data_IF_550809617977
#
_entry.id   IF_550809617977
#
_cell.length_a   1.000
_cell.length_b   1.000
_cell.length_c   1.000
_cell.angle_alpha   90.00
_cell.angle_beta   90.00
_cell.angle_gamma   90.00
#
_symmetry.space_group_name_H-M   'P 1'
#
loop_
_entity.id
_entity.type
_entity.pdbx_description
1 polymer ?
#
# COMPACT_ATOMS: atom_id res chain seq x y z
N UNK A 1 6.36 1.30 15.76
CA UNK A 1 4.97 0.58 15.35
C UNK A 1 5.64 -0.61 15.35
N UNK A 2 5.35 -1.72 16.13
CA UNK A 2 5.03 -3.21 15.83
C UNK A 2 3.79 -3.50 14.94
N UNK A 3 3.80 -3.10 13.82
CA UNK A 3 2.51 -4.09 13.52
C UNK A 3 2.43 -5.48 12.94
N UNK A 4 2.35 -6.18 14.35
CA UNK A 4 2.12 -7.84 14.17
C UNK A 4 1.56 -8.34 12.63
N UNK A 5 1.82 -8.65 11.52
CA UNK A 5 1.25 -8.56 10.70
C UNK A 5 0.79 -9.89 10.55
N UNK A 6 -0.93 -10.63 11.43
CA UNK A 6 -0.73 -11.73 11.98
C UNK A 6 -1.31 -12.93 10.36
N UNK A 7 0.34 -13.02 9.66
CA UNK A 7 -0.31 -13.97 8.19
C UNK A 7 -0.97 -15.03 8.60
N UNK A 8 -1.86 -15.55 7.64
CA UNK A 8 -2.42 -17.01 7.93
C UNK A 8 -1.84 -18.20 7.04
N UNK A 9 -1.01 -18.81 7.70
CA UNK A 9 -0.81 -19.61 6.65
C UNK A 9 -1.28 -20.97 6.00
N UNK A 10 -1.40 -20.55 4.23
CA UNK A 10 -2.29 -21.42 3.72
C UNK A 10 -1.67 -22.10 2.71
N UNK A 11 -2.06 -23.42 2.50
CA UNK A 11 -0.94 -24.03 1.40
C UNK A 11 -2.17 -24.03 -0.11
N UNK A 12 -1.33 -23.54 -1.24
CA UNK A 12 -2.06 -23.11 -2.74
C UNK A 12 -1.20 -24.29 -3.05
N UNK A 13 -2.01 -25.01 -4.08
CA UNK A 13 -1.38 -25.56 -4.89
C UNK A 13 -1.32 -24.96 -6.46
N UNK A 14 -0.18 -24.59 -6.85
CA UNK A 14 0.56 -23.88 -8.03
C UNK A 14 1.05 -25.36 -8.96
N UNK A 15 0.38 -25.03 -10.48
CA UNK A 15 1.35 -25.48 -11.61
C UNK A 15 2.69 -25.79 -11.03
N UNK A 16 3.79 -26.21 -11.53
CA UNK A 16 5.28 -26.27 -11.28
C UNK A 16 5.76 -25.34 -12.31
N UNK A 17 5.37 -25.27 -13.63
CA UNK A 17 5.77 -24.54 -14.03
C UNK A 17 5.52 -22.71 -13.97
N UNK A 18 4.32 -22.29 -13.44
CA UNK A 18 3.33 -21.57 -12.89
C UNK A 18 4.61 -20.95 -11.89
N UNK A 19 4.96 -21.95 -10.43
CA UNK A 19 5.61 -21.52 -9.75
C UNK A 19 7.03 -21.08 -10.19
N UNK A 20 7.56 -21.59 -10.83
CA UNK A 20 9.22 -21.64 -11.72
C UNK A 20 8.93 -20.30 -11.78
N UNK A 21 8.22 -19.72 -12.87
CA UNK A 21 8.19 -18.37 -13.15
C UNK A 21 8.08 -17.53 -12.71
N UNK A 22 7.15 -17.74 -11.12
CA UNK A 22 6.87 -16.19 -9.94
C UNK A 22 8.14 -16.55 -8.99
N UNK A 23 8.87 -17.55 -9.06
CA UNK A 23 10.20 -17.80 -8.46
C UNK A 23 11.50 -16.47 -8.97
N UNK A 24 11.13 -16.60 -10.55
CA UNK A 24 11.92 -15.88 -11.20
C UNK A 24 11.97 -14.45 -11.28
N UNK A 25 10.62 -13.96 -11.08
CA UNK A 25 10.29 -12.58 -10.77
C UNK A 25 9.73 -12.47 -9.52
N UNK A 26 10.33 -12.96 -8.18
CA UNK A 26 10.23 -12.45 -7.39
C UNK A 26 11.43 -12.30 -6.89
N UNK A 27 12.87 -13.63 -7.45
CA UNK A 27 14.09 -13.32 -7.57
C UNK A 27 14.72 -11.57 -8.17
N UNK A 28 13.60 -11.46 -9.68
CA UNK A 28 14.14 -10.39 -10.30
C UNK A 28 13.72 -8.90 -9.15
N UNK A 29 13.13 -9.01 -8.34
CA UNK A 29 12.59 -7.97 -7.30
C UNK A 29 13.20 -7.74 -6.09
N UNK A 30 13.53 -8.70 -5.81
CA UNK A 30 14.70 -8.99 -4.91
C UNK A 30 13.91 -9.15 -3.32
N UNK A 31 12.56 -9.82 -3.55
CA UNK A 31 11.38 -10.19 -2.52
C UNK A 31 11.49 -12.04 -2.45
N UNK A 32 10.69 -12.14 -1.23
CA UNK A 32 10.38 -13.43 -1.23
C UNK A 32 8.76 -14.11 -2.23
N UNK A 33 8.97 -15.16 -3.01
CA UNK A 33 8.01 -15.65 -3.38
C UNK A 33 6.90 -15.59 -2.79
N UNK A 34 6.58 -16.06 -1.24
CA UNK A 34 5.51 -15.32 -0.73
C UNK A 34 5.21 -14.21 -0.87
N UNK A 35 5.87 -13.14 -0.50
CA UNK A 35 5.31 -11.56 -0.76
C UNK A 35 5.90 -11.45 -2.02
N UNK A 36 6.13 -11.47 -2.80
CA UNK A 36 5.52 -11.54 -4.28
C UNK A 36 4.14 -12.23 -4.70
N UNK A 37 3.50 -13.36 -3.96
CA UNK A 37 2.22 -13.97 -4.52
C UNK A 37 1.22 -13.05 -3.78
N UNK A 38 1.63 -12.41 -2.51
CA UNK A 38 0.72 -11.59 -1.63
C UNK A 38 0.72 -10.38 -2.18
N UNK A 39 1.93 -10.09 -2.54
CA UNK A 39 1.45 -8.50 -3.79
C UNK A 39 0.69 -8.52 -4.49
N UNK A 40 0.81 -9.89 -5.52
CA UNK A 40 -0.25 -9.89 -7.30
C UNK A 40 -1.36 -10.27 -6.43
N UNK A 41 -1.57 -11.17 -5.54
CA UNK A 41 -2.65 -11.49 -4.96
C UNK A 41 -3.80 -10.31 -4.26
N UNK A 42 -3.07 -9.12 -3.83
CA UNK A 42 -3.46 -7.95 -3.36
C UNK A 42 -3.75 -6.62 -3.98
N UNK A 43 -3.27 -6.72 -5.20
CA UNK A 43 -3.16 -5.77 -6.73
C UNK A 43 -4.24 -6.41 -7.36
N UNK A 44 -4.32 -7.56 -7.84
CA UNK A 44 -5.35 -8.81 -8.42
C UNK A 44 -6.66 -8.25 -8.12
N UNK A 45 -6.57 -8.61 -6.59
CA UNK A 45 -8.15 -8.75 -6.07
C UNK A 45 -8.43 -7.46 -5.75
N UNK A 46 -7.66 -6.12 -6.03
CA UNK A 46 -7.78 -4.99 -5.35
C UNK A 46 -8.28 -4.65 -4.06
N UNK A 47 -7.38 -5.53 -3.31
CA UNK A 47 -7.30 -5.75 -1.84
C UNK A 47 -6.22 -4.49 -1.48
N UNK A 48 -6.79 -3.34 -1.16
CA UNK A 48 -6.28 -2.06 -0.47
C UNK A 48 -7.19 -1.47 0.41
N UNK A 49 -6.94 -2.31 1.09
CA UNK A 49 -7.93 -1.78 2.64
C UNK A 49 -7.10 -0.47 3.59
N UNK A 50 -7.27 0.44 3.43
CA UNK A 50 -5.89 1.32 4.15
C UNK A 50 -6.63 1.38 5.43
N UNK A 51 -5.01 1.67 5.83
CA UNK A 51 -5.04 1.36 7.28
C UNK A 51 -5.55 2.14 8.23
N UNK A 52 -6.06 1.69 9.55
CA UNK A 52 -6.72 2.98 10.49
C UNK A 52 -6.68 3.54 10.54
N UNK A 53 -5.05 4.56 10.80
CA UNK A 53 -5.10 6.08 10.73
C UNK A 53 -5.27 6.48 9.26
N UNK A 54 -4.60 6.00 7.87
CA UNK A 54 -5.20 6.73 6.73
C UNK A 54 -6.84 6.47 6.70
N UNK A 55 -7.86 5.52 6.98
CA UNK A 55 -9.32 6.12 6.96
C UNK A 55 -9.55 7.14 8.02
N UNK A 56 -8.88 6.71 8.98
CA UNK A 56 -8.91 7.65 10.32
C UNK A 56 -8.87 9.60 9.55
N UNK A 57 -7.69 9.59 8.83
CA UNK A 57 -7.29 10.79 8.08
C UNK A 57 -7.89 11.32 7.16
N UNK A 58 -8.75 10.09 6.24
CA UNK A 58 -9.85 10.78 5.18
C UNK A 58 -11.15 11.37 5.85
N UNK A 59 -11.59 10.60 6.92
CA UNK A 59 -12.49 10.84 7.56
C UNK A 59 -12.49 12.72 8.21
N UNK A 60 -11.04 12.24 8.80
CA UNK A 60 -10.83 14.17 9.48
C UNK A 60 -10.58 14.71 8.51
N UNK A 61 -10.38 14.45 6.95
CA UNK A 61 -10.24 15.67 5.62
C UNK A 61 -11.37 15.52 5.71
N UNK A 62 -12.47 15.56 5.46
CA UNK A 62 -13.68 15.39 4.54
C UNK A 62 -14.18 15.93 5.70
N UNK A 63 -14.39 15.69 7.21
CA UNK A 63 -15.14 16.56 7.84
C UNK A 63 -14.12 18.22 7.90
N UNK A 64 -13.05 18.94 7.85
CA UNK A 64 -12.36 19.55 7.73
C UNK A 64 -12.37 20.68 6.47
N UNK A 65 -12.74 19.32 5.15
CA UNK A 65 -12.90 20.67 3.59
C UNK A 65 -13.22 21.49 3.87
N UNK A 66 -14.52 22.40 4.55
CA UNK A 66 -14.89 23.18 4.46
C UNK A 66 -14.10 24.67 4.67
N UNK A 67 -12.92 23.73 6.07
CA UNK A 67 -12.38 25.11 6.70
C UNK A 67 -10.29 24.74 6.45
N UNK A 68 -10.29 24.13 5.25
CA UNK A 68 -8.60 23.59 4.84
C UNK A 68 -8.71 24.86 4.18
N UNK A 69 -7.12 25.27 4.41
CA UNK A 69 -6.40 26.57 3.39
C UNK A 69 -6.23 25.64 1.92
N UNK A 70 -6.62 27.27 0.94
CA UNK A 70 -6.86 26.35 -0.42
C UNK A 70 -5.26 27.00 -1.25
N UNK A 71 -4.51 26.27 -1.65
CA UNK A 71 -3.36 26.62 -2.59
C UNK A 71 -3.72 27.28 -4.00
N UNK A 72 -3.09 28.48 -4.85
CA UNK A 72 -3.20 28.51 -5.97
C UNK A 72 -2.13 27.43 -7.20
N UNK A 73 -1.29 27.62 -6.36
CA UNK A 73 -0.35 27.14 -7.31
C UNK A 73 0.92 25.97 -5.99
N UNK A 74 1.73 25.20 -6.83
CA UNK A 74 2.12 24.26 -6.14
C UNK A 74 2.97 24.94 -5.20
N UNK A 75 4.14 26.15 -5.95
CA UNK A 75 4.81 27.08 -4.98
C UNK A 75 4.65 27.60 -3.65
N UNK A 76 3.04 27.81 -3.80
CA UNK A 76 2.44 28.37 -2.77
C UNK A 76 2.22 27.71 -1.33
N UNK A 77 2.19 26.12 -1.96
CA UNK A 77 2.10 24.91 -1.35
C UNK A 77 3.15 24.65 -0.53
N UNK A 78 4.26 24.66 -1.27
CA UNK A 78 5.54 24.49 -0.40
C UNK A 78 6.21 25.51 0.15
N UNK A 79 5.80 26.91 -0.23
CA UNK A 79 6.61 27.82 0.63
C UNK A 79 6.00 27.71 1.72
N UNK A 80 4.54 27.32 2.25
CA UNK A 80 4.18 27.53 3.38
C UNK A 80 4.39 25.77 4.10
N UNK A 81 4.56 24.73 3.28
CA UNK A 81 4.87 23.81 3.86
C UNK A 81 6.36 23.36 4.47
N UNK A 82 7.02 24.21 4.01
CA UNK A 82 8.98 24.22 4.32
C UNK A 82 8.80 25.53 5.46
N UNK A 83 8.02 26.32 5.57
CA UNK A 83 8.02 27.48 6.52
C UNK A 83 8.37 27.14 8.14
N UNK A 84 8.19 25.84 8.63
CA UNK A 84 8.71 25.78 9.59
C UNK A 84 9.41 24.39 9.68
#
# INVERSE_FOLDING_TARGET
MNTINLKKSTSLRLDKELYNYIEKLAKKENRSVNNFIETVLADATNFYEPNKETKKAIEDLQSERPNLKRYGTAKDLFIDLLAD
#
